data_IF_747629895567
#
_entry.id   IF_747629895567
#
_cell.length_a   1.000
_cell.length_b   1.000
_cell.length_c   1.000
_cell.angle_alpha   90.00
_cell.angle_beta   90.00
_cell.angle_gamma   90.00
#
_symmetry.space_group_name_H-M   'P 1'
#
loop_
_entity.id
_entity.type
_entity.pdbx_description
1 polymer ?
#
# COMPACT_ATOMS: atom_id res chain seq x y z
N UNK A 1 28.78 26.70 12.59
CA UNK A 1 29.68 25.23 12.84
C UNK A 1 28.08 24.67 13.86
N UNK A 2 27.64 23.88 13.64
CA UNK A 2 27.37 22.61 14.72
C UNK A 2 26.53 21.65 14.20
N UNK A 3 26.66 20.58 13.94
CA UNK A 3 25.90 19.68 12.78
C UNK A 3 24.81 19.16 13.37
N UNK A 4 23.54 20.10 12.50
CA UNK A 4 22.36 19.13 12.83
C UNK A 4 22.58 17.75 12.42
N UNK A 5 22.31 16.70 13.66
CA UNK A 5 22.47 15.32 13.03
C UNK A 5 21.02 15.09 12.73
N UNK A 6 20.91 14.98 10.85
CA UNK A 6 19.93 14.08 10.59
C UNK A 6 19.32 12.60 10.79
N UNK A 7 19.03 12.78 11.83
CA UNK A 7 17.92 11.60 12.27
C UNK A 7 17.52 10.93 11.55
N UNK A 8 17.89 9.86 10.97
CA UNK A 8 17.72 8.59 9.97
C UNK A 8 16.20 8.98 9.60
N UNK A 9 15.62 9.70 8.64
CA UNK A 9 14.91 8.80 8.00
C UNK A 9 14.40 7.92 7.73
N UNK A 10 13.62 7.09 8.31
CA UNK A 10 13.81 5.32 8.20
C UNK A 10 12.71 5.18 7.79
N UNK A 11 12.84 5.12 5.72
CA UNK A 11 12.09 4.86 5.12
C UNK A 11 11.72 3.21 5.78
N UNK A 12 10.32 3.08 5.26
CA UNK A 12 9.63 1.39 5.58
C UNK A 12 9.40 1.04 4.20
N UNK A 13 9.78 0.33 3.78
CA UNK A 13 9.64 -0.34 2.20
C UNK A 13 8.95 -1.36 2.05
N UNK A 14 7.96 -1.25 0.94
CA UNK A 14 6.73 -2.54 0.69
C UNK A 14 8.06 -3.12 -0.51
N UNK A 15 8.75 -4.00 -0.25
CA UNK A 15 9.21 -4.84 -1.41
C UNK A 15 8.24 -5.74 -2.20
N UNK A 16 8.24 -5.39 -3.64
CA UNK A 16 7.81 -6.23 -4.43
C UNK A 16 8.80 -7.01 -5.23
N UNK A 17 8.27 -8.26 -5.84
CA UNK A 17 8.93 -9.53 -6.51
C UNK A 17 7.99 -10.02 -7.43
N UNK A 18 8.25 -9.49 -8.66
CA UNK A 18 7.03 -9.57 -10.04
C UNK A 18 8.01 -11.09 -11.14
N UNK A 19 7.66 -11.63 -11.40
CA UNK A 19 8.37 -12.54 -12.13
C UNK A 19 7.39 -12.09 -13.90
N UNK A 20 8.67 -12.26 -14.77
CA UNK A 20 8.41 -11.94 -16.01
C UNK A 20 8.98 -12.94 -16.74
N UNK A 21 8.44 -13.96 -17.66
CA UNK A 21 8.27 -14.47 -18.69
C UNK A 21 9.94 -15.47 -18.93
N UNK A 22 10.47 -15.63 -17.53
CA UNK A 22 11.38 -16.56 -16.96
C UNK A 22 10.96 -16.35 -15.31
N UNK A 23 11.10 -17.61 -14.80
CA UNK A 23 10.68 -17.67 -13.70
C UNK A 23 11.53 -17.22 -12.10
N UNK A 24 12.01 -15.80 -12.83
CA UNK A 24 12.98 -15.12 -12.05
C UNK A 24 12.95 -14.06 -11.39
N UNK A 25 12.84 -13.47 -10.08
CA UNK A 25 12.40 -12.34 -9.62
C UNK A 25 13.20 -11.50 -10.05
N UNK A 26 12.77 -10.41 -10.80
CA UNK A 26 13.80 -9.17 -11.08
C UNK A 26 13.77 -8.03 -10.05
N UNK A 27 14.50 -7.26 -10.65
CA UNK A 27 15.19 -6.46 -9.19
C UNK A 27 14.42 -5.87 -8.59
N UNK A 28 14.61 -5.77 -7.13
CA UNK A 28 13.19 -5.43 -6.18
C UNK A 28 13.07 -3.74 -6.58
N UNK A 29 11.87 -3.23 -6.88
CA UNK A 29 11.66 -1.85 -6.61
C UNK A 29 10.83 -1.26 -5.34
N UNK A 30 11.47 -0.58 -4.48
CA UNK A 30 10.82 -0.36 -3.36
C UNK A 30 10.20 0.84 -3.39
N UNK A 31 8.75 1.07 -3.00
CA UNK A 31 7.50 2.15 -2.71
C UNK A 31 7.58 2.28 -1.35
N UNK A 32 7.53 3.40 -0.85
CA UNK A 32 7.51 4.23 0.48
C UNK A 32 5.87 4.12 0.67
N UNK A 33 5.98 4.12 1.86
CA UNK A 33 4.50 3.59 2.57
C UNK A 33 3.96 4.74 3.43
N UNK A 34 4.96 5.46 4.01
CA UNK A 34 5.21 6.98 4.74
C UNK A 34 6.40 6.60 5.85
N UNK A 35 6.52 7.76 6.51
CA UNK A 35 7.53 7.75 7.41
C UNK A 35 6.66 7.01 9.13
N UNK A 36 6.92 5.62 9.59
CA UNK A 36 6.60 4.99 10.68
C UNK A 36 4.96 4.57 10.21
N UNK A 37 4.74 4.40 9.22
CA UNK A 37 3.72 3.59 8.86
C UNK A 37 3.46 2.25 9.01
N UNK A 38 4.37 1.45 9.41
CA UNK A 38 4.60 0.30 9.44
C UNK A 38 3.38 -0.97 8.93
N UNK A 39 3.79 -0.85 7.29
CA UNK A 39 2.75 -1.50 6.42
C UNK A 39 2.79 -2.99 7.19
N UNK A 40 1.28 -3.34 7.55
CA UNK A 40 0.41 -4.71 7.92
C UNK A 40 -0.11 -5.82 6.88
N UNK A 41 -0.56 -5.49 6.18
CA UNK A 41 -0.93 -6.41 5.18
C UNK A 41 -1.35 -5.85 3.73
N UNK A 42 -1.54 -6.41 2.33
CA UNK A 42 -1.78 -5.84 1.08
C UNK A 42 -2.67 -6.56 0.98
N UNK A 43 -3.47 -5.85 -0.29
CA UNK A 43 -4.83 -6.51 -1.42
C UNK A 43 -4.63 -6.23 -2.67
N UNK A 44 -4.50 -6.83 -3.39
CA UNK A 44 -4.91 -6.56 -5.07
C UNK A 44 -5.68 -6.58 -5.56
N UNK A 45 -6.27 -6.00 -6.76
CA UNK A 45 -7.32 -5.59 -7.44
C UNK A 45 -6.86 -4.54 -8.74
N UNK A 46 -8.11 -4.22 -9.65
CA UNK A 46 -7.57 -3.08 -10.91
C UNK A 46 -9.07 -1.97 -9.61
N UNK A 47 -8.38 -1.15 -9.21
CA UNK A 47 -9.19 -0.06 -8.27
C UNK A 47 -9.56 1.17 -8.88
N UNK A 48 -8.74 1.19 -10.45
CA UNK A 48 -8.85 2.57 -11.46
C UNK A 48 -9.82 1.70 -12.54
N UNK A 49 -10.05 0.41 -12.75
CA UNK A 49 -10.81 0.04 -14.34
C UNK A 49 -9.83 0.46 -15.21
N UNK A 50 -8.54 0.79 -15.28
CA UNK A 50 -7.47 0.96 -16.46
C UNK A 50 -7.15 -1.01 -17.45
N UNK A 51 -7.74 -1.99 -16.39
CA UNK A 51 -7.41 -3.14 -16.82
C UNK A 51 -5.52 -3.75 -15.96
N UNK A 52 -5.46 -2.71 -15.15
CA UNK A 52 -3.92 -3.30 -14.33
C UNK A 52 -4.16 -3.74 -13.07
N UNK A 53 -3.37 -4.35 -12.61
CA UNK A 53 -3.82 -4.80 -11.02
C UNK A 53 -3.08 -3.83 -10.12
N UNK A 54 -3.71 -3.05 -8.67
CA UNK A 54 -2.95 -1.97 -7.91
C UNK A 54 -3.11 -2.70 -7.08
N UNK A 55 -2.53 -2.57 -6.01
CA UNK A 55 -2.06 -2.84 -4.76
C UNK A 55 -2.40 -1.30 -3.00
N UNK A 56 -3.69 -2.38 -2.46
CA UNK A 56 -3.94 -1.31 -1.47
C UNK A 56 -2.69 -2.26 -0.36
N UNK A 57 -2.54 -1.21 0.50
CA UNK A 57 -1.57 -1.26 1.47
C UNK A 57 -2.06 -0.24 2.81
N UNK A 58 -2.41 -1.30 3.80
CA UNK A 58 -2.72 -0.72 5.36
C UNK A 58 -1.28 -0.72 6.00
N UNK A 59 -1.47 0.59 6.48
CA UNK A 59 -0.27 1.03 7.18
C UNK A 59 -1.49 0.93 8.74
N UNK A 60 -0.64 0.14 9.70
CA UNK A 60 -0.97 -0.14 11.17
C UNK A 60 -0.33 0.87 11.58
N UNK A 61 1.06 1.83 11.62
CA UNK A 61 1.79 2.92 12.32
C UNK A 61 1.14 4.19 12.26
N UNK A 62 0.16 4.63 11.20
CA UNK A 62 -0.10 6.04 10.47
C UNK A 62 -1.90 5.84 10.63
N UNK A 63 -2.33 4.65 10.67
CA UNK A 63 -3.96 4.66 11.06
C UNK A 63 -4.30 5.14 9.69
N UNK A 64 -4.19 4.38 8.21
CA UNK A 64 -4.15 4.79 7.12
C UNK A 64 -4.03 3.81 6.31
N UNK A 65 -4.80 3.86 4.93
CA UNK A 65 -4.22 2.85 3.88
C UNK A 65 -4.27 3.87 2.53
N UNK A 66 -3.08 2.92 1.64
CA UNK A 66 -2.45 3.58 0.24
C UNK A 66 -3.17 2.81 -0.49
N UNK A 67 -3.47 3.39 -1.43
CA UNK A 67 -3.16 2.56 -2.87
C UNK A 67 -2.53 2.95 -3.80
N UNK A 68 -1.70 1.70 -4.51
CA UNK A 68 -0.62 1.92 -5.21
C UNK A 68 -1.34 1.21 -6.87
N UNK A 69 -1.23 2.10 -7.58
CA UNK A 69 -1.75 2.07 -9.04
C UNK A 69 -0.96 1.80 -9.90
N UNK A 70 -1.29 0.37 -10.48
CA UNK A 70 0.25 -0.44 -11.30
C UNK A 70 -0.14 0.12 -12.58
N UNK A 71 1.35 0.23 -13.30
CA UNK A 71 1.66 0.79 -14.48
C UNK A 71 1.68 -0.58 -15.74
N UNK A 72 1.47 -1.73 -15.44
CA UNK A 72 1.48 -2.78 -16.47
C UNK A 72 2.62 -3.03 -16.39
N UNK A 73 3.82 -2.65 -16.13
CA UNK A 73 5.44 -2.92 -16.70
C UNK A 73 5.76 -3.16 -15.40
N UNK A 74 5.25 -3.89 -14.85
CA UNK A 74 5.26 -4.34 -12.75
C UNK A 74 5.92 -3.28 -12.09
N UNK A 75 5.33 -1.52 -12.99
CA UNK A 75 6.08 -0.81 -11.87
C UNK A 75 4.57 0.08 -10.83
N UNK A 76 4.94 0.72 -10.07
CA UNK A 76 3.56 1.43 -9.44
C UNK A 76 3.50 3.04 -9.24
N UNK A 77 2.53 3.54 -9.16
CA UNK A 77 2.40 4.82 -8.25
C UNK A 77 1.41 5.19 -7.27
N UNK A 78 2.31 5.68 -6.34
CA UNK A 78 1.21 5.84 -5.33
C UNK A 78 0.81 7.14 -5.41
N UNK A 79 -0.62 6.26 -5.04
CA UNK A 79 -2.38 7.30 -5.10
C UNK A 79 -2.12 8.07 -3.54
N UNK A 80 -3.54 8.69 -3.10
CA UNK A 80 -4.21 9.10 -2.16
C UNK A 80 -3.95 8.14 -0.57
N UNK A 81 -3.76 8.65 0.61
CA UNK A 81 -3.43 8.47 1.35
C UNK A 81 -5.36 8.23 1.94
N UNK A 82 -5.86 7.02 2.64
CA UNK A 82 -7.05 7.38 2.98
C UNK A 82 -7.03 6.83 4.64
N UNK A 83 -7.80 7.92 5.58
CA UNK A 83 -7.02 7.63 7.14
C UNK A 83 -8.39 6.29 7.00
N UNK A 84 -8.26 5.40 8.32
CA UNK A 84 -8.98 4.65 8.65
C UNK A 84 -9.87 5.27 10.12
N UNK A 85 -9.17 6.30 10.57
CA UNK A 85 -9.73 6.80 12.08
C UNK A 85 -8.85 6.45 12.69
N UNK A 86 -8.46 7.67 13.50
CA UNK A 86 -7.96 8.03 14.65
C UNK A 86 -7.61 6.56 15.83
N UNK A 87 -6.01 6.03 16.35
CA UNK A 87 -6.34 4.86 17.19
C UNK A 87 -6.45 3.46 16.15
N UNK A 88 -6.99 3.59 14.92
CA UNK A 88 -7.37 2.64 14.50
C UNK A 88 -6.59 1.38 14.44
N UNK A 89 -5.87 1.29 14.15
CA UNK A 89 -4.72 0.08 13.94
C UNK A 89 -4.85 -0.98 13.27
N UNK A 90 -5.06 -0.48 12.03
CA UNK A 90 -6.02 -1.52 10.84
C UNK A 90 -4.55 -2.72 10.92
N UNK A 91 -5.49 -3.84 10.80
CA UNK A 91 -4.53 -5.41 10.16
C UNK A 91 -4.84 -6.23 9.51
N UNK A 92 -6.19 -5.65 8.80
CA UNK A 92 -7.01 -6.79 7.88
C UNK A 92 -7.27 -5.65 6.54
N UNK A 93 -7.08 -6.43 5.43
CA UNK A 93 -7.94 -5.55 4.33
C UNK A 93 -8.48 -6.70 3.15
N UNK A 94 -9.71 -6.33 2.52
CA UNK A 94 -10.47 -7.10 1.70
C UNK A 94 -10.78 -6.41 0.18
N UNK A 95 -10.99 -6.82 -0.87
CA UNK A 95 -11.19 -6.04 -1.61
C UNK A 95 -12.63 -6.73 -2.73
N UNK A 96 -13.94 -6.04 -2.46
CA UNK A 96 -14.77 -6.69 -3.27
C UNK A 96 -15.86 -5.06 -3.93
N UNK A 97 -16.67 -5.76 -4.73
CA UNK A 97 -17.60 -4.95 -5.42
C UNK A 97 -18.52 -5.07 -4.22
N UNK A 98 -18.65 -4.30 -3.21
CA UNK A 98 -19.49 -4.51 -1.85
C UNK A 98 -21.09 -4.22 -2.86
N UNK A 99 -21.06 -2.87 -3.17
CA UNK A 99 -22.21 -1.97 -3.06
C UNK A 99 -23.06 -2.06 -4.87
N UNK A 100 -22.42 -3.28 -5.55
CA UNK A 100 -22.92 -3.71 -6.86
C UNK A 100 -22.69 -2.61 -8.23
N UNK A 101 -22.49 -1.40 -7.50
CA UNK A 101 -21.59 -0.49 -8.53
C UNK A 101 -20.79 -0.69 -9.76
N UNK A 102 -20.19 -2.07 -9.37
CA UNK A 102 -18.98 -2.71 -10.76
C UNK A 102 -17.59 -2.41 -10.51
N UNK A 103 -17.61 -1.07 -9.55
CA UNK A 103 -16.16 -0.58 -8.52
C UNK A 103 -16.10 -1.29 -7.28
N UNK A 104 -14.32 -1.89 -7.51
CA UNK A 104 -14.07 -2.36 -6.29
C UNK A 104 -13.99 -1.84 -5.03
N UNK A 105 -14.52 -1.88 -3.99
CA UNK A 105 -14.50 -1.34 -2.41
C UNK A 105 -13.73 -1.94 -1.49
N UNK A 106 -12.79 -1.38 -1.15
CA UNK A 106 -12.03 -1.54 0.27
C UNK A 106 -12.52 -1.50 1.53
N UNK A 107 -13.00 -2.90 2.08
CA UNK A 107 -13.14 -2.85 3.43
C UNK A 107 -12.00 -3.07 4.47
N UNK A 108 -11.60 -2.93 5.64
CA UNK A 108 -10.67 -2.69 6.78
C UNK A 108 -10.98 -3.56 7.80
N UNK A 109 -10.71 -4.26 8.62
CA UNK A 109 -10.50 -4.74 10.14
C UNK A 109 -9.48 -4.08 10.86
N UNK A 110 -10.05 -2.87 11.65
CA UNK A 110 -9.30 -2.18 12.50
C UNK A 110 -9.58 -2.69 13.82
N UNK A 111 -8.99 -1.96 15.32
CA UNK A 111 -9.22 -2.00 16.42
C UNK A 111 -9.93 -0.56 17.25
N UNK A 112 -9.54 -0.35 17.85
CA UNK A 112 -10.65 0.67 18.21
C UNK A 112 -9.57 0.91 19.94
N UNK A 113 -8.87 2.14 20.64
CA UNK A 113 -8.29 1.95 21.37
C UNK A 113 -8.53 3.76 21.70
#
# INVERSE_FOLDING_TARGET
MEEATLGQLLWVILTMMATKDTEEFSTNTAYSTGFQSNPYTVSVGDMNHDNRLDIVVVNYGTDNLLVFFGKGDGTFSQSNSYPTGPNSTPFGVLIADFNDDNYLDIATANTCE
#
